data_IF_937996243855
#
_entry.id   IF_937996243855
#
_cell.length_a   1.000
_cell.length_b   1.000
_cell.length_c   1.000
_cell.angle_alpha   90.00
_cell.angle_beta   90.00
_cell.angle_gamma   90.00
#
_symmetry.space_group_name_H-M   'P 1'
#
loop_
_entity.id
_entity.type
_entity.pdbx_description
1 polymer ?
#
# COMPACT_ATOMS: atom_id res chain seq x y z
N UNK A 1 -14.18 -17.23 -5.55
CA UNK A 1 -13.22 -16.18 -5.63
C UNK A 1 -13.46 -15.15 -5.26
N UNK A 2 -13.49 -14.52 -3.75
CA UNK A 2 -13.46 -13.28 -3.58
C UNK A 2 -13.07 -12.66 -2.58
N UNK A 3 -12.11 -13.51 -1.84
CA UNK A 3 -11.48 -12.92 -0.49
C UNK A 3 -10.57 -11.55 -0.94
N UNK A 4 -9.70 -11.51 -1.88
CA UNK A 4 -8.45 -10.81 -2.30
C UNK A 4 -8.20 -9.63 -2.35
N UNK A 5 -9.65 -9.09 -3.34
CA UNK A 5 -10.00 -7.42 -2.91
C UNK A 5 -10.03 -6.51 -2.01
N UNK A 6 -10.37 -7.47 -0.41
CA UNK A 6 -10.55 -6.41 0.89
C UNK A 6 -9.13 -6.64 1.25
N UNK A 7 -8.38 -7.10 0.93
CA UNK A 7 -6.96 -6.93 1.56
C UNK A 7 -6.02 -5.46 1.35
N UNK A 8 -5.36 -5.37 2.37
CA UNK A 8 -4.60 -3.87 2.47
C UNK A 8 -3.57 -3.74 0.94
N UNK A 9 -3.31 -5.26 1.01
CA UNK A 9 -2.21 -5.16 -0.41
C UNK A 9 -2.95 -4.82 -1.54
N UNK A 10 -3.93 -5.20 -1.32
CA UNK A 10 -4.78 -5.01 -3.31
C UNK A 10 -4.86 -3.60 -3.52
N UNK A 11 -5.50 -2.75 -2.13
CA UNK A 11 -5.48 -1.64 -2.23
C UNK A 11 -4.45 -0.62 -2.44
N UNK A 12 -3.46 -0.87 -1.88
CA UNK A 12 -1.48 -0.39 -1.75
C UNK A 12 -1.30 -0.43 -3.37
N UNK A 13 -1.41 -1.83 -3.97
CA UNK A 13 -1.37 -1.57 -5.54
C UNK A 13 -2.10 -0.12 -5.97
N UNK A 14 -3.67 -0.52 -5.88
CA UNK A 14 -4.58 0.29 -6.78
C UNK A 14 -4.02 1.99 -6.60
N UNK A 15 -3.40 1.96 -4.79
CA UNK A 15 -2.77 3.33 -5.20
C UNK A 15 -1.89 3.57 -6.09
N UNK A 16 -0.87 2.73 -5.84
CA UNK A 16 0.05 3.13 -6.62
C UNK A 16 0.68 3.03 -7.78
N UNK A 17 -0.92 2.36 -8.89
CA UNK A 17 -1.13 2.26 -10.17
C UNK A 17 -2.01 3.49 -10.28
N UNK A 18 -2.26 4.40 -9.32
CA UNK A 18 -2.91 5.36 -9.05
C UNK A 18 -2.33 6.45 -9.65
N UNK A 19 -1.02 6.82 -9.19
CA UNK A 19 -0.05 7.48 -9.16
C UNK A 19 0.74 7.08 -10.73
N UNK A 20 0.28 6.77 -11.30
CA UNK A 20 1.13 6.50 -12.84
C UNK A 20 2.81 6.81 -12.57
N UNK A 21 3.23 5.77 -11.08
CA UNK A 21 4.66 5.47 -11.24
C UNK A 21 4.91 3.84 -11.25
N UNK A 22 6.06 3.72 -11.40
CA UNK A 22 6.57 2.24 -10.67
C UNK A 22 6.73 1.79 -9.53
N UNK A 23 6.22 0.38 -9.41
CA UNK A 23 6.65 0.56 -7.81
C UNK A 23 7.84 0.19 -7.19
N UNK A 24 9.02 0.08 -7.91
CA UNK A 24 10.11 0.75 -7.36
C UNK A 24 10.61 2.32 -7.06
N UNK A 25 9.65 2.98 -7.90
CA UNK A 25 9.71 4.29 -7.72
C UNK A 25 9.04 4.97 -6.15
N UNK A 26 7.65 4.11 -6.02
CA UNK A 26 6.84 4.44 -4.71
C UNK A 26 7.92 3.28 -3.34
N UNK A 27 8.54 2.44 -3.80
CA UNK A 27 9.29 2.22 -3.09
C UNK A 27 10.64 2.90 -2.22
N UNK A 28 11.07 4.05 -3.42
CA UNK A 28 12.20 4.36 -3.72
C UNK A 28 11.74 6.08 -2.28
N UNK A 29 10.49 6.27 -3.07
CA UNK A 29 10.13 7.76 -2.10
C UNK A 29 9.62 7.02 -0.93
N UNK A 30 8.85 6.53 -0.54
CA UNK A 30 8.45 6.05 0.83
C UNK A 30 9.72 5.52 1.58
N UNK A 31 10.83 4.99 0.88
CA UNK A 31 12.09 4.48 1.86
C UNK A 31 11.67 3.08 2.03
N UNK A 32 10.78 2.28 1.73
CA UNK A 32 10.01 0.38 2.17
C UNK A 32 10.80 -0.47 1.55
N UNK A 33 10.82 -1.18 2.09
CA UNK A 33 12.17 -2.63 1.20
C UNK A 33 11.11 -2.84 -0.04
N UNK A 34 11.43 -2.90 -1.17
CA UNK A 34 10.51 -3.23 -2.18
C UNK A 34 10.04 -4.93 -2.22
N UNK A 35 11.22 -5.89 -1.53
CA UNK A 35 10.48 -7.20 -1.68
C UNK A 35 9.36 -7.33 -0.30
N UNK A 36 9.92 -6.30 0.57
CA UNK A 36 8.78 -6.68 1.71
C UNK A 36 7.39 -5.90 1.16
N UNK A 37 7.65 -5.10 0.61
CA UNK A 37 6.18 -4.14 -0.21
C UNK A 37 5.45 -5.23 -1.43
N UNK A 38 6.58 -5.75 -1.74
CA UNK A 38 6.05 -6.83 -3.24
C UNK A 38 5.17 -8.11 -2.62
N UNK A 39 5.79 -8.39 -1.34
CA UNK A 39 4.89 -9.78 -0.64
C UNK A 39 3.51 -8.86 0.11
N UNK A 40 3.38 -7.59 0.56
CA UNK A 40 2.19 -7.23 0.81
C UNK A 40 1.03 -6.92 -0.36
N UNK A 41 1.92 -6.27 -1.38
CA UNK A 41 1.01 -6.39 -2.91
C UNK A 41 0.18 -7.75 -2.98
N UNK A 42 0.79 -8.72 -3.13
CA UNK A 42 0.62 -10.45 -3.33
C UNK A 42 -0.70 -11.23 -2.52
N UNK A 43 -0.26 -10.53 -1.50
CA UNK A 43 -1.28 -10.69 -0.66
C UNK A 43 -0.76 -12.05 0.52
N UNK A 44 0.51 -11.45 1.05
CA UNK A 44 1.52 -12.14 2.16
C UNK A 44 1.30 -11.81 3.44
N UNK A 45 0.62 -10.89 3.62
CA UNK A 45 0.51 -10.28 4.89
C UNK A 45 0.07 -8.94 5.04
N UNK A 46 -0.26 -8.46 5.90
CA UNK A 46 -0.92 -7.03 5.96
C UNK A 46 0.05 -6.31 6.19
N UNK A 47 0.08 -4.83 5.54
CA UNK A 47 1.12 -3.89 6.19
C UNK A 47 1.10 -3.64 7.75
N UNK A 48 2.51 -3.70 7.84
CA UNK A 48 2.38 -3.43 9.76
C UNK A 48 2.47 -1.66 9.66
N UNK A 49 2.85 -1.24 11.26
CA UNK A 49 2.66 -0.11 11.50
C UNK A 49 3.80 0.66 11.15
N UNK A 50 5.04 0.29 10.63
CA UNK A 50 6.13 0.80 10.04
C UNK A 50 6.07 0.93 8.86
N UNK A 51 5.52 0.26 7.71
CA UNK A 51 5.26 0.46 6.62
C UNK A 51 4.08 1.43 6.50
N UNK A 52 2.58 1.54 7.25
CA UNK A 52 1.70 2.56 7.24
C UNK A 52 2.23 3.86 7.95
N UNK A 53 3.17 4.02 8.55
CA UNK A 53 3.98 5.71 9.10
C UNK A 53 4.59 5.50 7.40
N UNK A 54 5.98 4.99 7.00
CA UNK A 54 6.42 5.54 6.22
C UNK A 54 5.30 5.84 4.60
N UNK A 55 4.94 4.66 4.12
CA UNK A 55 3.53 5.62 3.15
C UNK A 55 2.66 6.77 3.66
N UNK A 56 2.40 7.17 4.78
CA UNK A 56 1.88 8.21 5.33
C UNK A 56 2.75 9.80 5.46
N UNK A 57 4.00 9.49 6.11
CA UNK A 57 4.88 10.36 5.72
C UNK A 57 5.34 10.76 4.14
N UNK A 58 5.19 9.71 2.93
CA UNK A 58 5.54 10.28 1.72
C UNK A 58 4.54 10.43 1.31
N UNK A 59 2.67 10.15 1.69
CA UNK A 59 1.79 10.31 0.69
C UNK A 59 0.51 10.66 1.70
N UNK A 60 1.15 11.98 2.17
CA UNK A 60 -0.01 12.42 3.62
C UNK A 60 -1.38 12.73 2.76
N UNK A 61 -1.76 12.69 1.70
CA UNK A 61 -2.91 12.01 0.90
C UNK A 61 -3.64 11.29 0.63
N UNK A 62 -2.93 10.30 1.01
CA UNK A 62 -3.63 8.67 1.58
C UNK A 62 -4.19 8.55 2.78
N UNK A 63 -5.33 7.92 2.90
CA UNK A 63 -6.02 7.70 4.02
C UNK A 63 -5.19 6.18 4.55
N UNK A 64 -4.14 6.11 6.00
CA UNK A 64 -3.73 5.01 6.42
C UNK A 64 -5.21 4.26 7.08
N UNK A 65 -6.41 4.61 7.32
CA UNK A 65 -7.80 3.94 7.78
C UNK A 65 -8.30 3.17 6.08
N UNK A 66 -8.32 4.15 5.30
CA UNK A 66 -8.68 3.50 4.11
C UNK A 66 -7.85 2.54 3.07
N UNK A 67 -6.74 2.20 3.48
CA UNK A 67 -5.94 1.40 2.89
C UNK A 67 -5.97 0.27 3.90
N UNK A 68 -6.18 -0.06 5.44
CA UNK A 68 -6.11 -0.70 6.11
C UNK A 68 -7.52 -1.80 5.82
N UNK A 69 -8.30 -0.76 5.93
CA UNK A 69 -9.90 -1.01 6.55
C UNK A 69 -10.90 -1.09 5.61
N UNK A 70 -10.53 -0.43 4.28
CA UNK A 70 -11.21 -0.50 2.94
C UNK A 70 -12.46 0.46 3.02
N UNK A 71 -12.47 1.57 4.11
CA UNK A 71 -13.68 2.26 4.86
C UNK A 71 -13.21 3.58 4.46
N UNK A 72 -14.25 4.70 3.49
CA UNK A 72 -13.51 5.76 3.42
C UNK A 72 -13.03 6.27 1.90
N UNK A 73 -12.34 7.52 1.95
CA UNK A 73 -11.86 7.57 0.72
C UNK A 73 -10.45 7.34 0.59
N UNK A 74 -9.91 6.86 -0.47
CA UNK A 74 -8.65 6.48 -0.73
C UNK A 74 -7.75 8.21 -1.00
#
# INVERSE_FOLDING_TARGET
MEANQARAGHRLNQFIDSLDISKAEFSRETGLNYAHMFRIINGDGDPGFDTCSKISEAYPQLSITWLITGIGEM
#
